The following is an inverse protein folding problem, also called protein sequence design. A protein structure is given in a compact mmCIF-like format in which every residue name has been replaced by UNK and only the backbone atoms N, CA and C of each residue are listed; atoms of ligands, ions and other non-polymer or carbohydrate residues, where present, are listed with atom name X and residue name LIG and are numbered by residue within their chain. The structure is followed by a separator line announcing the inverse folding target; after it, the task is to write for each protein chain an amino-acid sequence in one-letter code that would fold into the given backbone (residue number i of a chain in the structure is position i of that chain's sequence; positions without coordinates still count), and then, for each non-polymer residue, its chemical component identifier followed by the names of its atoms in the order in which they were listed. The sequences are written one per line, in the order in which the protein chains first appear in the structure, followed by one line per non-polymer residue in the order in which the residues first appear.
data_IF_021763050858
#
_entry.id   IF_021763050858
#
_cell.length_a   1.000
_cell.length_b   1.000
_cell.length_c   1.000
_cell.angle_alpha   90.00
_cell.angle_beta   90.00
_cell.angle_gamma   90.00
#
_symmetry.space_group_name_H-M   'P 1'
#
loop_
_entity.id
_entity.type
_entity.pdbx_description
1 polymer ?
#
# COMPACT_ATOMS: atom_id res chain seq x y z
N UNK A 1 -36.65 -33.31 12.45
CA UNK A 1 -35.94 -32.55 13.34
C UNK A 1 -36.18 -31.10 12.90
N UNK A 2 -37.34 -30.10 13.78
CA UNK A 2 -37.88 -29.09 12.99
C UNK A 2 -37.14 -27.96 13.83
N UNK A 3 -36.44 -26.91 13.52
CA UNK A 3 -36.00 -26.15 14.08
C UNK A 3 -36.93 -24.92 14.44
N UNK A 4 -36.78 -24.69 15.97
CA UNK A 4 -38.45 -24.48 16.53
C UNK A 4 -37.94 -23.03 16.30
N UNK A 5 -39.02 -22.07 16.32
CA UNK A 5 -38.44 -20.76 15.60
C UNK A 5 -37.95 -19.75 16.48
N UNK A 6 -37.40 -19.78 17.81
CA UNK A 6 -36.54 -19.45 18.71
C UNK A 6 -34.94 -19.64 18.27
N UNK A 7 -34.94 -21.07 17.97
CA UNK A 7 -33.25 -21.26 17.00
C UNK A 7 -32.94 -20.70 16.30
N UNK A 8 -33.99 -20.36 15.10
CA UNK A 8 -33.80 -19.92 13.94
C UNK A 8 -33.82 -18.52 14.05
N UNK A 9 -34.25 -17.95 14.94
CA UNK A 9 -33.61 -16.48 14.77
C UNK A 9 -33.13 -16.03 16.26
N UNK A 10 -32.41 -16.79 16.69
CA UNK A 10 -30.92 -16.99 17.11
C UNK A 10 -29.67 -16.93 15.77
N UNK A 11 -30.09 -17.96 14.87
CA UNK A 11 -29.34 -18.10 14.20
C UNK A 11 -29.30 -17.22 12.80
N UNK A 12 -30.42 -16.57 12.83
CA UNK A 12 -30.59 -15.27 11.99
C UNK A 12 -29.54 -14.18 12.60
N UNK A 13 -29.56 -13.87 13.87
CA UNK A 13 -29.16 -13.15 14.71
C UNK A 13 -27.74 -13.35 14.46
N UNK A 14 -26.89 -14.41 14.71
CA UNK A 14 -25.76 -14.96 14.81
C UNK A 14 -24.91 -14.57 13.27
N UNK A 15 -25.56 -15.33 12.48
CA UNK A 15 -25.09 -15.01 10.75
C UNK A 15 -25.02 -13.39 10.66
N UNK A 16 -26.23 -12.61 10.38
CA UNK A 16 -26.10 -11.45 10.38
C UNK A 16 -24.84 -10.72 11.29
N UNK A 17 -25.00 -11.06 12.45
CA UNK A 17 -23.28 -10.55 13.16
C UNK A 17 -22.29 -10.97 12.93
N UNK A 18 -21.67 -12.14 11.96
CA UNK A 18 -20.76 -12.99 11.70
C UNK A 18 -20.43 -12.05 10.19
N UNK A 19 -21.12 -11.83 9.48
CA UNK A 19 -21.01 -11.24 8.67
C UNK A 19 -20.92 -9.52 8.52
N UNK A 20 -21.39 -9.22 9.15
CA UNK A 20 -20.74 -7.79 9.95
C UNK A 20 -19.38 -7.19 10.37
N UNK A 21 -19.01 -8.78 11.42
CA UNK A 21 -17.73 -8.70 11.88
C UNK A 21 -16.90 -8.77 11.21
N UNK A 22 -16.92 -9.92 9.71
CA UNK A 22 -16.18 -10.10 8.60
C UNK A 22 -15.80 -8.56 7.60
N UNK A 23 -16.85 -8.34 7.25
CA UNK A 23 -17.26 -7.59 6.90
C UNK A 23 -16.09 -5.96 7.04
N UNK A 24 -16.28 -5.50 8.47
CA UNK A 24 -15.29 -4.84 9.49
C UNK A 24 -14.00 -5.31 9.16
N UNK A 25 -13.36 -6.44 9.68
CA UNK A 25 -12.75 -6.90 9.58
C UNK A 25 -11.78 -6.68 7.99
N UNK A 26 -12.84 -7.26 6.99
CA UNK A 26 -12.43 -6.95 5.28
C UNK A 26 -11.89 -5.69 5.45
N UNK A 27 -12.68 -4.22 5.88
CA UNK A 27 -12.50 -3.30 4.89
C UNK A 27 -11.61 -2.46 5.77
N UNK A 28 -11.73 -2.57 7.69
CA UNK A 28 -10.70 -1.44 8.17
C UNK A 28 -9.58 -2.09 8.72
N UNK A 29 -9.43 -3.40 8.69
CA UNK A 29 -8.06 -3.89 9.12
C UNK A 29 -7.23 -4.46 7.78
N UNK A 30 -8.12 -5.42 7.01
CA UNK A 30 -7.39 -5.85 5.71
C UNK A 30 -7.22 -4.79 4.76
N UNK A 31 -7.93 -3.45 4.85
CA UNK A 31 -7.89 -2.83 3.71
C UNK A 31 -8.23 -3.18 2.53
N UNK A 32 -8.61 -3.93 2.06
CA UNK A 32 -8.92 -4.40 0.62
C UNK A 32 -9.36 -3.67 -0.17
N UNK A 33 -9.98 -2.77 -0.52
CA UNK A 33 -9.94 -1.42 -1.64
C UNK A 33 -8.68 -0.88 -2.02
N UNK A 34 -7.68 -1.25 -0.87
CA UNK A 34 -6.12 -0.16 -1.27
C UNK A 34 -5.53 -1.83 -1.98
N UNK A 35 -5.90 -2.93 -1.78
CA UNK A 35 -4.96 -3.80 -2.44
C UNK A 35 -5.73 -3.97 -3.81
N UNK A 36 -7.01 -3.29 -4.02
CA UNK A 36 -7.68 -3.50 -4.88
C UNK A 36 -7.23 -2.12 -6.13
N UNK A 37 -6.56 -1.24 -5.69
CA UNK A 37 -5.93 0.00 -6.01
C UNK A 37 -6.64 0.69 -5.98
N UNK A 38 -7.74 0.85 -5.27
CA UNK A 38 -8.52 2.49 -4.74
C UNK A 38 -7.88 3.15 -3.99
N UNK A 39 -7.89 4.61 -4.45
CA UNK A 39 -6.91 5.61 -3.48
C UNK A 39 -5.57 5.95 -4.03
N UNK A 40 -5.27 4.86 -4.82
CA UNK A 40 -3.57 4.63 -4.68
C UNK A 40 -3.35 4.94 -6.69
N UNK A 41 -1.97 5.74 -6.73
CA UNK A 41 -1.73 5.52 -8.51
C UNK A 41 -0.58 4.64 -7.94
N UNK A 42 -0.02 4.17 -9.32
CA UNK A 42 0.87 3.92 -9.63
C UNK A 42 2.14 4.15 -10.15
N UNK A 43 3.33 4.35 -10.09
CA UNK A 43 4.36 5.19 -10.37
C UNK A 43 5.37 4.32 -10.58
N UNK A 44 6.15 4.55 -12.10
CA UNK A 44 7.41 3.92 -12.61
C UNK A 44 8.57 4.56 -12.06
N UNK A 45 9.51 4.13 -11.79
CA UNK A 45 10.61 4.51 -11.21
C UNK A 45 11.97 4.14 -12.26
N UNK A 46 12.75 4.89 -12.89
CA UNK A 46 13.79 4.63 -13.85
C UNK A 46 14.89 5.32 -12.86
N UNK A 47 15.67 4.32 -12.57
CA UNK A 47 17.07 4.66 -11.64
C UNK A 47 18.16 3.97 -12.77
N UNK A 48 19.28 4.70 -12.76
CA UNK A 48 20.60 4.72 -13.13
C UNK A 48 20.97 2.85 -12.30
N UNK A 49 20.98 2.65 -11.04
CA UNK A 49 21.23 1.63 -10.09
C UNK A 49 20.11 1.70 -9.36
N UNK A 50 19.56 0.10 -8.21
CA UNK A 50 18.63 -0.18 -7.54
C UNK A 50 19.42 0.90 -6.43
N UNK A 51 20.37 1.29 -5.96
CA UNK A 51 20.70 2.14 -4.42
C UNK A 51 20.16 1.76 -3.20
N UNK A 52 19.90 0.14 -3.38
CA UNK A 52 20.05 -0.37 -2.04
C UNK A 52 18.18 -0.43 -1.44
N UNK A 53 17.57 -0.41 -2.87
CA UNK A 53 16.09 0.08 -2.54
C UNK A 53 15.55 -1.66 -2.44
N UNK A 54 14.77 -1.58 -1.70
CA UNK A 54 13.92 -2.97 -1.32
C UNK A 54 12.70 -3.41 -1.50
N UNK A 55 11.61 -3.96 -1.38
CA UNK A 55 10.20 -4.15 -1.61
C UNK A 55 9.53 -3.45 -0.29
N UNK A 56 8.69 -2.80 -0.20
CA UNK A 56 8.18 -2.06 1.15
C UNK A 56 9.09 -1.06 1.21
N UNK A 57 9.87 -0.68 0.95
CA UNK A 57 10.65 0.69 0.95
C UNK A 57 9.59 1.86 1.06
N UNK A 58 10.14 2.44 1.79
CA UNK A 58 9.06 3.84 2.21
C UNK A 58 9.13 4.97 0.93
N UNK A 59 8.34 5.40 0.43
CA UNK A 59 8.18 6.67 -0.17
C UNK A 59 7.29 7.97 0.10
N UNK A 60 8.58 8.72 0.13
CA UNK A 60 8.21 10.12 0.80
C UNK A 60 7.76 11.11 -0.24
N UNK A 61 7.19 12.18 0.42
CA UNK A 61 7.09 13.52 -0.30
C UNK A 61 7.19 14.33 0.56
N UNK A 62 7.99 15.20 0.25
CA UNK A 62 8.22 16.41 1.90
C UNK A 62 8.45 15.61 2.80
N UNK A 63 9.05 14.82 3.29
CA UNK A 63 9.47 13.73 4.75
C UNK A 63 8.11 13.17 5.33
N UNK A 64 6.90 13.52 4.33
CA UNK A 64 5.79 12.32 4.83
C UNK A 64 6.00 11.35 4.18
N UNK A 65 5.86 10.30 4.55
CA UNK A 65 5.33 9.29 3.63
C UNK A 65 3.77 9.26 3.17
N UNK A 66 4.26 8.55 1.97
CA UNK A 66 2.33 9.00 1.17
C UNK A 66 2.53 7.58 0.05
N UNK A 67 3.76 6.49 0.36
CA UNK A 67 3.31 5.02 -0.67
C UNK A 67 4.63 4.39 -0.43
N UNK A 68 4.81 3.45 -1.00
CA UNK A 68 5.66 2.23 -0.84
C UNK A 68 5.99 1.41 -2.04
N UNK A 69 7.37 1.13 -1.90
CA UNK A 69 8.07 0.73 -3.30
C UNK A 69 7.60 -0.82 -3.31
N UNK A 70 6.39 -1.47 -4.80
CA UNK A 70 6.28 -2.26 -4.67
C UNK A 70 7.01 -3.89 -4.89
N UNK A 71 7.92 -3.35 -5.83
CA UNK A 71 9.02 -4.05 -6.91
C UNK A 71 10.56 -3.34 -7.30
N UNK A 72 11.23 -4.27 -7.19
CA UNK A 72 12.53 -3.43 -7.90
C UNK A 72 12.99 -4.61 -8.80
N UNK A 73 13.27 -4.06 -9.87
CA UNK A 73 14.10 -5.21 -11.04
C UNK A 73 15.02 -4.66 -11.78
N UNK A 74 16.37 -5.64 -11.84
CA UNK A 74 17.66 -4.55 -12.54
C UNK A 74 16.97 -5.11 -14.31
N UNK A 75 17.16 -4.13 -15.24
CA UNK A 75 17.45 -3.45 -16.19
C UNK A 75 19.04 -3.57 -16.91
N UNK A 76 18.40 -3.62 -18.32
CA UNK A 76 20.11 -3.73 -18.68
C UNK A 76 21.06 -2.56 -18.79
N UNK A 77 20.11 -1.06 -18.65
CA UNK A 77 20.74 0.04 -18.35
C UNK A 77 20.46 0.40 -17.17
N UNK A 78 20.34 0.04 -15.90
CA UNK A 78 19.87 -0.09 -14.77
C UNK A 78 19.04 -0.41 -14.13
N UNK A 79 17.88 0.05 -12.80
CA UNK A 79 16.84 -0.53 -12.20
C UNK A 79 15.75 0.19 -12.84
N UNK A 80 14.53 -0.56 -12.25
CA UNK A 80 13.13 0.00 -12.31
C UNK A 80 12.60 -0.23 -11.15
N UNK A 81 11.55 0.55 -10.05
CA UNK A 81 11.15 0.68 -9.49
C UNK A 81 9.77 0.62 -9.48
N UNK A 82 8.98 0.23 -9.00
CA UNK A 82 7.60 0.21 -9.03
C UNK A 82 7.17 0.82 -7.75
N UNK A 83 6.60 1.83 -7.87
CA UNK A 83 5.85 2.48 -6.64
C UNK A 83 4.15 2.48 -6.78
N UNK A 84 3.84 2.69 -5.60
CA UNK A 84 2.24 2.24 -5.25
C UNK A 84 2.16 4.00 -4.27
N UNK A 85 1.68 5.13 -4.55
CA UNK A 85 1.97 6.25 -4.05
C UNK A 85 0.16 6.29 -3.54
N UNK A 86 -0.22 7.21 -2.33
CA UNK A 86 -1.31 7.66 -2.25
C UNK A 86 -2.09 8.85 -3.27
N UNK A 87 -2.82 8.72 -3.71
CA UNK A 87 -3.49 9.86 -4.51
C UNK A 87 -4.06 11.02 -3.98
N UNK A 88 -3.38 11.51 -2.66
CA UNK A 88 -3.62 12.51 -1.46
C UNK A 88 -1.76 12.79 -0.81
N UNK A 89 -1.10 13.87 -0.82
CA UNK A 89 -1.09 14.97 -1.41
C UNK A 89 -1.06 14.12 -2.74
N UNK A 90 -1.75 15.91 -3.67
CA UNK A 90 -1.50 15.97 -5.33
C UNK A 90 -0.06 16.15 -5.43
N UNK A 91 0.57 15.20 -6.22
CA UNK A 91 2.00 15.28 -6.66
C UNK A 91 2.41 16.33 -7.31
N UNK A 92 2.91 17.15 -7.94
CA UNK A 92 3.43 17.53 -8.86
C UNK A 92 4.15 16.58 -9.99
N UNK A 93 3.53 17.03 -11.02
CA UNK A 93 4.83 16.38 -12.24
C UNK A 93 6.19 15.85 -12.28
N UNK A 94 6.18 17.70 -12.36
CA UNK A 94 7.72 18.40 -12.12
C UNK A 94 8.53 17.57 -11.04
N UNK A 95 8.83 16.63 -10.64
CA UNK A 95 9.60 16.49 -9.29
C UNK A 95 11.02 15.74 -9.75
N UNK A 96 11.97 15.69 -8.83
CA UNK A 96 13.12 14.56 -8.83
C UNK A 96 12.96 13.72 -7.85
N UNK A 97 12.95 12.68 -7.62
CA UNK A 97 12.90 11.34 -7.15
C UNK A 97 14.50 10.98 -6.64
N UNK A 98 15.01 10.89 -5.24
CA UNK A 98 15.99 10.48 -4.71
C UNK A 98 15.97 9.29 -3.66
N UNK A 99 17.16 8.83 -4.17
CA UNK A 99 16.93 7.54 -3.64
C UNK A 99 18.34 7.77 -2.38
N UNK A 100 17.71 7.86 -0.84
CA UNK A 100 18.52 8.22 0.27
C UNK A 100 18.52 6.67 1.27
N UNK A 101 19.34 6.96 2.74
CA UNK A 101 19.21 6.47 3.85
C UNK A 101 18.47 7.17 4.80
N UNK A 102 17.78 6.55 5.60
CA UNK A 102 16.96 7.07 6.63
C UNK A 102 18.12 6.80 7.50
N UNK A 103 18.90 6.37 8.13
CA UNK A 103 19.88 5.73 9.24
C UNK A 103 20.84 5.42 8.89
N UNK A 104 22.04 4.99 9.93
CA UNK A 104 23.19 4.83 9.57
C UNK A 104 23.01 3.58 9.13
N UNK A 105 21.83 2.76 9.73
CA UNK A 105 22.09 1.25 9.56
C UNK A 105 21.29 0.88 7.95
N UNK A 106 21.40 2.14 7.19
CA UNK A 106 20.90 1.62 5.55
C UNK A 106 19.77 1.31 5.27
N UNK A 107 18.62 1.78 6.20
CA UNK A 107 17.17 1.86 5.70
C UNK A 107 16.90 2.67 4.15
N UNK A 108 17.14 2.01 3.07
CA UNK A 108 17.32 2.76 1.95
C UNK A 108 15.10 2.82 1.20
N UNK A 109 14.92 4.85 0.85
CA UNK A 109 13.75 4.97 0.98
C UNK A 109 13.57 6.13 -0.23
N UNK A 110 12.51 6.17 -0.90
CA UNK A 110 12.81 7.50 -2.43
C UNK A 110 11.83 8.68 -1.69
N UNK A 111 12.22 9.64 -1.68
CA UNK A 111 12.26 11.17 -1.39
C UNK A 111 11.85 11.90 -2.96
N UNK A 112 10.56 12.34 -2.91
CA UNK A 112 10.20 13.27 -3.95
C UNK A 112 10.04 14.62 -3.80
N UNK A 113 11.15 15.03 -4.41
CA UNK A 113 11.16 16.81 -4.22
C UNK A 113 10.84 17.23 -5.55
N UNK A 114 9.90 18.13 -5.38
CA UNK A 114 9.66 19.63 -6.07
C UNK A 114 10.85 19.89 -6.96
#
# INVERSE_FOLDING_TARGET
MVLTRFVRNQLIIFTIASIVGVAVMIFSYMQLPTLLGVGKIKVTLELPAAGGLYRFSNVTYRGVQIGEVREVTLTENGAEAKLILDTSPKIPADLQAEVRSVSAVGEQYVDLRP
#
